data_IF_158236516898
#
_entry.id   IF_158236516898
#
_cell.length_a   1.000
_cell.length_b   1.000
_cell.length_c   1.000
_cell.angle_alpha   90.00
_cell.angle_beta   90.00
_cell.angle_gamma   90.00
#
_symmetry.space_group_name_H-M   'P 1'
#
loop_
_entity.id
_entity.type
_entity.pdbx_description
1 polymer ?
#
# COMPACT_ATOMS: atom_id res chain seq x y z
N UNK A 1 -8.58 -9.61 14.23
CA UNK A 1 -8.05 -10.50 13.52
C UNK A 1 -8.26 -10.25 11.87
N UNK A 2 -7.63 -10.32 10.69
CA UNK A 2 -7.45 -9.77 9.43
C UNK A 2 -8.36 -10.83 8.76
N UNK A 3 -7.70 -11.90 9.60
CA UNK A 3 -8.75 -13.31 8.51
C UNK A 3 -9.63 -13.46 8.70
N UNK A 4 -10.70 -12.79 9.21
CA UNK A 4 -12.12 -12.83 9.39
C UNK A 4 -12.55 -11.30 8.59
N UNK A 5 -11.69 -10.69 8.16
CA UNK A 5 -12.47 -9.27 7.55
C UNK A 5 -12.36 -9.81 5.86
N UNK A 6 -12.99 -9.44 4.88
CA UNK A 6 -13.01 -9.50 3.37
C UNK A 6 -11.81 -8.84 3.09
N UNK A 7 -11.93 -9.51 1.52
CA UNK A 7 -10.93 -9.17 0.89
C UNK A 7 -11.23 -8.00 -0.07
N UNK A 8 -10.91 -6.76 -0.27
CA UNK A 8 -11.59 -5.40 -0.82
C UNK A 8 -10.30 -4.84 -1.82
N UNK A 9 -11.13 -4.19 -3.46
CA UNK A 9 -10.03 -3.93 -3.85
C UNK A 9 -11.15 -2.24 -3.88
N UNK A 10 -10.64 -1.25 -4.17
CA UNK A 10 -10.78 -0.58 -4.25
C UNK A 10 -9.97 0.92 -4.95
N UNK A 11 -10.51 2.05 -5.19
CA UNK A 11 -9.70 2.64 -6.02
C UNK A 11 -9.29 3.77 -5.24
N UNK A 12 -7.65 3.99 -4.93
CA UNK A 12 -7.10 4.63 -3.72
C UNK A 12 -6.03 5.16 -4.55
N UNK A 13 -5.66 6.32 -3.58
CA UNK A 13 -4.22 7.64 -4.26
C UNK A 13 -3.11 7.23 -3.08
N UNK A 14 -1.98 7.42 -3.71
CA UNK A 14 -0.64 7.27 -2.51
C UNK A 14 -0.67 8.73 -2.24
N UNK A 15 -0.85 9.19 -0.83
CA UNK A 15 -1.08 10.52 -1.04
C UNK A 15 0.44 10.91 0.80
N UNK A 16 1.03 9.55 0.80
CA UNK A 16 2.18 9.74 1.51
C UNK A 16 2.94 8.41 1.75
N UNK A 17 4.47 8.44 1.73
CA UNK A 17 4.80 7.53 1.72
C UNK A 17 5.87 7.76 3.52
N UNK A 18 6.27 6.81 4.10
CA UNK A 18 6.68 7.23 5.12
C UNK A 18 7.49 5.72 5.24
N UNK A 19 9.06 6.05 6.06
CA UNK A 19 10.14 5.01 6.22
C UNK A 19 10.97 5.43 7.40
N UNK A 20 11.25 4.28 7.94
CA UNK A 20 12.41 4.44 9.18
C UNK A 20 12.86 3.18 9.55
N UNK A 21 13.84 3.42 10.83
CA UNK A 21 14.64 2.33 11.17
C UNK A 21 13.93 1.59 12.55
N UNK A 22 13.59 0.38 12.77
CA UNK A 22 13.31 0.37 13.70
C UNK A 22 14.87 -0.20 14.26
N UNK A 23 14.70 0.07 15.64
CA UNK A 23 16.13 -0.37 16.15
C UNK A 23 16.26 -1.33 17.82
N UNK A 24 16.54 -2.15 17.58
CA UNK A 24 16.22 -3.14 18.52
C UNK A 24 17.29 -2.81 19.73
N UNK A 25 17.17 -2.47 20.63
CA UNK A 25 17.80 -1.83 21.89
C UNK A 25 19.09 -3.33 22.24
N UNK A 26 18.07 -4.92 22.19
CA UNK A 26 18.97 -5.41 22.73
C UNK A 26 19.77 -6.75 21.88
N UNK A 27 19.70 -6.23 20.35
CA UNK A 27 19.89 -6.98 19.77
C UNK A 27 20.88 -6.19 19.01
N UNK A 28 20.87 -4.80 19.09
CA UNK A 28 21.80 -4.11 17.81
C UNK A 28 21.37 -4.80 16.23
N UNK A 29 20.23 -4.63 16.31
CA UNK A 29 19.40 -5.03 15.17
C UNK A 29 18.99 -3.51 14.64
N UNK A 30 19.07 -3.42 13.13
CA UNK A 30 18.27 -2.21 12.83
C UNK A 30 17.21 -2.93 11.53
N UNK A 31 16.11 -2.67 11.66
CA UNK A 31 15.11 -3.00 11.55
C UNK A 31 14.52 -2.09 10.02
N UNK A 32 14.47 -1.84 8.60
CA UNK A 32 13.77 -0.71 8.15
C UNK A 32 12.01 -0.84 8.29
N UNK A 33 11.37 0.22 8.51
CA UNK A 33 9.86 -0.02 7.83
C UNK A 33 9.31 0.87 6.83
N UNK A 34 8.49 0.79 6.23
CA UNK A 34 8.05 1.28 5.20
C UNK A 34 6.21 1.06 5.48
N UNK A 35 5.48 2.26 5.32
CA UNK A 35 4.28 2.52 5.18
C UNK A 35 3.73 3.33 4.26
N UNK A 36 2.83 3.44 3.62
CA UNK A 36 2.11 4.01 2.45
C UNK A 36 0.89 4.49 2.91
N UNK A 37 0.48 5.59 2.92
CA UNK A 37 -1.21 6.01 3.40
C UNK A 37 -1.67 6.61 2.40
N UNK A 38 -2.97 5.43 1.84
CA UNK A 38 -3.56 6.02 0.49
C UNK A 38 -5.16 6.44 0.95
N UNK A 39 -5.58 7.28 -0.12
CA UNK A 39 -6.26 8.50 0.17
C UNK A 39 -7.53 7.30 -0.69
N UNK A 40 -8.62 7.52 0.05
CA UNK A 40 -10.22 6.16 -0.90
C UNK A 40 -10.80 7.73 -1.61
N UNK A 41 -11.65 6.46 -2.25
CA UNK A 41 -12.53 7.52 -3.31
C UNK A 41 -13.43 8.75 -2.17
N UNK A 42 -13.75 7.89 -0.77
CA UNK A 42 -14.64 8.89 -0.19
C UNK A 42 -13.57 9.96 0.65
N UNK A 43 -12.44 10.08 0.31
CA UNK A 43 -11.79 11.24 0.79
C UNK A 43 -10.86 10.24 2.59
N UNK A 44 -11.30 9.07 2.72
CA UNK A 44 -10.68 8.65 4.26
C UNK A 44 -9.51 8.23 3.49
N UNK A 45 -8.84 8.14 5.04
CA UNK A 45 -7.19 7.83 4.72
C UNK A 45 -6.86 6.08 5.49
N UNK A 46 -5.86 5.92 4.30
CA UNK A 46 -6.04 4.79 5.42
C UNK A 46 -4.30 3.99 5.15
N UNK A 47 -3.71 3.75 6.20
CA UNK A 47 -2.06 3.31 6.33
C UNK A 47 -1.74 2.24 6.11
N UNK A 48 -0.81 1.57 5.52
CA UNK A 48 -0.37 0.36 6.01
C UNK A 48 0.95 -0.47 5.55
N UNK A 49 1.91 -0.78 6.05
CA UNK A 49 3.17 -1.63 5.97
C UNK A 49 3.23 -2.09 4.76
N UNK A 50 4.48 -2.19 4.03
CA UNK A 50 4.33 -2.72 3.36
C UNK A 50 5.97 -3.08 2.98
N UNK A 51 6.01 -4.00 1.65
CA UNK A 51 7.74 -4.65 1.62
C UNK A 51 8.02 -3.35 1.02
N UNK A 52 9.39 -2.81 1.04
CA UNK A 52 10.70 -2.27 0.76
C UNK A 52 10.26 -2.87 -0.83
N UNK A 53 10.03 -3.73 -1.52
CA UNK A 53 9.84 -3.40 -3.18
C UNK A 53 8.51 -2.82 -3.90
N UNK A 54 7.46 -3.13 -2.66
CA UNK A 54 6.55 -2.31 -3.32
C UNK A 54 7.00 -1.02 -3.12
N UNK A 55 7.20 -0.56 -1.89
CA UNK A 55 7.69 1.35 -1.35
C UNK A 55 8.08 1.45 -2.72
N UNK A 56 9.19 0.51 -3.22
CA UNK A 56 9.80 1.38 -4.19
C UNK A 56 8.99 1.72 -5.13
N UNK A 57 8.44 1.09 -5.52
CA UNK A 57 7.50 1.42 -6.98
C UNK A 57 6.28 2.11 -6.47
N UNK A 58 5.88 3.03 -5.69
CA UNK A 58 5.20 3.82 -5.36
C UNK A 58 5.18 5.15 -5.39
N UNK A 59 4.67 5.86 -5.91
CA UNK A 59 4.79 7.14 -5.84
C UNK A 59 3.82 8.05 -5.39
N UNK A 60 4.14 9.14 -4.58
CA UNK A 60 2.78 9.95 -4.44
C UNK A 60 2.04 10.59 -5.47
N UNK A 61 0.79 10.65 -5.07
CA UNK A 61 0.27 10.86 -6.72
C UNK A 61 -0.04 10.05 -7.28
N UNK A 62 0.16 8.37 -7.05
CA UNK A 62 -0.43 7.57 -7.74
C UNK A 62 -1.69 7.08 -7.58
N UNK A 63 -2.23 6.37 -8.84
CA UNK A 63 -3.56 6.49 -8.40
C UNK A 63 -3.74 4.65 -8.92
N UNK A 64 -4.51 3.86 -8.35
CA UNK A 64 -4.69 2.36 -9.00
C UNK A 64 -5.42 2.42 -7.49
N UNK A 65 -5.72 0.38 -8.24
CA UNK A 65 -6.01 -0.06 -7.07
C UNK A 65 -5.90 -0.95 -5.64
N UNK A 66 -6.37 -0.70 -4.75
CA UNK A 66 -5.64 -1.09 -3.97
C UNK A 66 -6.29 -2.13 -3.11
N UNK A 67 -6.05 -3.42 -3.35
CA UNK A 67 -6.28 -4.71 -2.28
C UNK A 67 -5.66 -4.92 -1.20
N UNK A 68 -6.65 -4.81 0.25
CA UNK A 68 -6.33 -5.31 1.14
C UNK A 68 -7.55 -6.11 2.19
N UNK A 69 -6.81 -6.62 3.23
CA UNK A 69 -8.21 -7.55 4.11
C UNK A 69 -7.23 -6.65 5.26
N UNK A 70 -8.66 -6.21 5.93
CA UNK A 70 -8.56 -5.79 7.40
C UNK A 70 -7.60 -4.31 7.31
N UNK A 71 -6.73 -4.73 8.27
CA UNK A 71 -5.32 -3.90 7.98
C UNK A 71 -3.75 -4.04 7.17
N UNK A 72 -4.15 -5.36 6.31
CA UNK A 72 -3.05 -5.96 5.83
C UNK A 72 -3.11 -5.50 4.47
N UNK A 73 -2.26 -4.82 4.05
CA UNK A 73 -1.63 -4.65 2.55
C UNK A 73 -1.58 -5.74 1.45
N UNK A 74 -2.47 -6.08 0.66
CA UNK A 74 -2.16 -7.27 -0.29
C UNK A 74 -1.45 -6.63 -1.46
N UNK A 75 -1.54 -5.82 -2.17
CA UNK A 75 -1.48 -5.29 -3.54
C UNK A 75 -1.66 -4.11 -3.82
N UNK A 76 -1.18 -3.30 -4.46
CA UNK A 76 -1.43 -2.15 -5.23
C UNK A 76 -1.32 -2.12 -6.78
N UNK A 77 -2.02 -1.87 -7.66
CA UNK A 77 -2.05 -1.97 -9.02
C UNK A 77 -1.97 -0.54 -9.58
N UNK A 78 -1.03 0.17 -10.02
CA UNK A 78 -1.19 1.33 -10.50
C UNK A 78 -2.06 1.25 -11.90
N UNK A 79 -2.84 2.23 -12.17
CA UNK A 79 -3.70 2.59 -13.42
C UNK A 79 -2.50 3.31 -14.53
N UNK A 80 -2.69 2.22 -15.70
CA UNK A 80 -2.23 3.22 -16.64
C UNK A 80 -2.30 4.50 -17.31
N UNK A 81 -1.82 5.56 -17.73
CA UNK A 81 -2.21 6.92 -18.08
C UNK A 81 -2.61 6.57 -19.05
N UNK A 82 -3.18 5.50 -19.79
CA UNK A 82 -3.17 5.91 -21.11
C UNK A 82 -4.41 4.85 -21.12
N UNK A 83 -4.82 4.03 -20.56
CA UNK A 83 -5.89 3.39 -20.10
C UNK A 83 -6.27 2.47 -21.14
N UNK A 84 -5.63 1.99 -22.22
CA UNK A 84 -6.12 1.36 -22.97
C UNK A 84 -6.56 0.97 -23.01
N UNK A 85 -7.29 0.57 -22.30
CA UNK A 85 -8.27 -0.73 -22.12
C UNK A 85 -7.38 -1.72 -21.22
N UNK A 86 -6.87 -1.49 -21.07
CA UNK A 86 -5.80 -3.04 -20.49
C UNK A 86 -6.70 -3.93 -19.46
N UNK A 87 -6.57 -4.29 -19.45
CA UNK A 87 -7.47 -5.48 -18.02
C UNK A 87 -6.32 -4.87 -17.47
N UNK A 88 -6.30 -5.21 -16.70
CA UNK A 88 -5.57 -5.34 -15.22
C UNK A 88 -5.52 -6.41 -14.79
N UNK A 89 -4.47 -6.53 -14.40
CA UNK A 89 -4.30 -7.97 -13.41
C UNK A 89 -4.52 -7.60 -12.28
N UNK A 90 -5.30 -7.84 -11.13
CA UNK A 90 -5.50 -8.04 -9.90
C UNK A 90 -4.52 -8.70 -9.65
N UNK A 91 -3.84 -8.37 -8.54
CA UNK A 91 -2.25 -9.17 -8.00
C UNK A 91 -2.89 -10.48 -7.22
#
# INVERSE_FOLDING_TARGET
>A
NNSSAAVESVDATVVEKKQGIYTHMQSEAHVPWFRVVFEMTDGSLMEFQIQQGDFRELEKGDRGMLTYQGNRYICYQKYKFKSEAQEEEKC
#
